data_IF_851204809276
#
_entry.id   IF_851204809276
#
_cell.length_a   1.000
_cell.length_b   1.000
_cell.length_c   1.000
_cell.angle_alpha   90.00
_cell.angle_beta   90.00
_cell.angle_gamma   90.00
#
_symmetry.space_group_name_H-M   'P 1'
#
loop_
_entity.id
_entity.type
_entity.pdbx_description
1 polymer ?
#
# COMPACT_ATOMS: atom_id res chain seq x y z
N UNK A 1 5.80 -19.90 -19.48
CA UNK A 1 5.59 -20.81 -18.02
C UNK A 1 5.95 -19.84 -16.84
N UNK A 2 5.08 -18.87 -16.78
CA UNK A 2 5.25 -17.57 -15.89
C UNK A 2 4.33 -18.30 -14.30
N UNK A 3 5.68 -18.39 -13.53
CA UNK A 3 5.07 -18.82 -12.65
C UNK A 3 4.51 -17.98 -11.85
N UNK A 4 3.08 -17.99 -11.50
CA UNK A 4 2.23 -16.98 -10.50
C UNK A 4 2.36 -17.40 -9.09
N UNK A 5 3.89 -16.88 -8.48
CA UNK A 5 4.23 -17.21 -7.20
C UNK A 5 3.58 -15.75 -6.61
N UNK A 6 2.97 -16.30 -5.82
CA UNK A 6 2.08 -15.05 -5.38
C UNK A 6 3.05 -14.24 -3.85
N UNK A 7 3.26 -13.22 -4.87
CA UNK A 7 4.85 -12.70 -4.03
C UNK A 7 4.23 -12.21 -2.83
N UNK A 8 4.38 -12.29 -1.50
CA UNK A 8 4.27 -11.38 -0.34
C UNK A 8 5.11 -10.83 0.16
N UNK A 9 4.92 -9.45 -0.31
CA UNK A 9 6.04 -8.23 0.28
C UNK A 9 5.81 -7.54 1.73
N UNK A 10 6.41 -7.71 2.78
CA UNK A 10 6.37 -7.40 3.96
C UNK A 10 7.22 -6.02 4.20
N UNK A 11 5.98 -5.50 4.88
CA UNK A 11 6.17 -3.95 4.42
C UNK A 11 5.80 -3.60 5.87
N UNK A 12 7.42 -3.62 6.75
CA UNK A 12 7.74 -2.96 8.07
C UNK A 12 7.55 -1.45 8.75
N UNK A 13 6.76 -0.90 8.90
CA UNK A 13 6.42 0.32 9.37
C UNK A 13 6.94 0.97 10.94
N UNK A 14 6.78 0.49 11.71
CA UNK A 14 7.32 0.13 13.13
C UNK A 14 8.70 1.44 13.26
N UNK A 15 9.38 1.62 12.03
CA UNK A 15 10.25 2.78 12.46
C UNK A 15 10.06 4.09 11.46
N UNK A 16 9.14 3.60 10.46
CA UNK A 16 8.66 4.98 9.38
C UNK A 16 7.83 6.17 10.41
N UNK A 17 8.28 7.77 10.42
CA UNK A 17 7.61 8.79 10.72
C UNK A 17 6.57 8.77 10.04
N UNK A 18 5.27 9.22 10.85
CA UNK A 18 3.53 9.05 10.90
C UNK A 18 3.81 9.28 8.70
N UNK A 19 4.40 10.61 8.83
CA UNK A 19 4.46 10.96 7.33
C UNK A 19 4.86 9.94 6.07
N UNK A 20 5.98 9.26 6.45
CA UNK A 20 6.62 8.71 5.51
C UNK A 20 6.09 7.34 5.46
N UNK A 21 5.61 6.82 6.41
CA UNK A 21 5.07 5.76 6.37
C UNK A 21 3.35 5.88 5.32
N UNK A 22 2.97 7.07 5.17
CA UNK A 22 1.76 6.73 4.68
C UNK A 22 2.07 6.93 3.06
N UNK A 23 2.85 7.63 2.59
CA UNK A 23 3.50 7.63 1.58
C UNK A 23 3.80 6.74 0.70
N UNK A 24 4.73 5.88 1.20
CA UNK A 24 5.12 4.86 1.18
C UNK A 24 4.64 3.48 1.82
N UNK A 25 3.47 3.15 1.71
CA UNK A 25 2.32 2.62 1.92
C UNK A 25 1.49 2.39 0.70
N UNK A 26 1.10 3.91 0.06
CA UNK A 26 0.42 3.93 -0.88
C UNK A 26 1.38 3.46 -2.14
N UNK A 27 2.75 3.98 -2.39
CA UNK A 27 3.64 3.74 -3.34
C UNK A 27 3.87 2.44 -3.29
N UNK A 28 4.10 1.66 -2.12
CA UNK A 28 4.03 0.31 -2.49
C UNK A 28 2.83 -0.58 -3.16
N UNK A 29 1.48 0.12 -2.40
CA UNK A 29 0.40 -0.54 -3.03
C UNK A 29 0.36 -0.09 -4.42
N UNK A 30 0.21 0.86 -5.13
CA UNK A 30 0.59 1.22 -6.86
C UNK A 30 1.74 0.70 -7.13
N UNK A 31 2.77 0.13 -6.82
CA UNK A 31 3.47 -0.42 -7.41
C UNK A 31 3.23 -2.31 -7.69
N UNK A 32 2.29 -2.74 -6.67
CA UNK A 32 2.12 -4.05 -6.85
C UNK A 32 1.00 -4.68 -8.11
N UNK A 33 1.50 -5.47 -8.86
CA UNK A 33 0.39 -6.25 -10.07
C UNK A 33 -0.56 -7.16 -9.21
N UNK A 34 -1.65 -7.53 -10.24
CA UNK A 34 -2.61 -8.03 -9.75
C UNK A 34 -2.28 -9.82 -9.02
N UNK A 35 -3.09 -9.96 -7.78
CA UNK A 35 -2.94 -10.97 -7.28
C UNK A 35 -1.63 -11.08 -6.71
N UNK A 36 -0.97 -9.83 -6.47
CA UNK A 36 -0.09 -9.52 -5.67
C UNK A 36 -0.49 -9.41 -3.72
N UNK A 37 0.24 -9.50 -3.28
CA UNK A 37 -0.33 -9.59 -1.32
C UNK A 37 1.21 -8.37 -0.88
N UNK A 38 0.75 -7.27 -0.12
CA UNK A 38 1.21 -6.72 0.57
C UNK A 38 1.27 -6.93 2.21
N UNK A 39 1.86 -7.43 3.01
CA UNK A 39 1.82 -7.65 4.18
C UNK A 39 2.28 -6.25 4.97
N UNK A 40 1.64 -5.36 5.28
CA UNK A 40 1.84 -4.38 6.50
C UNK A 40 1.59 -4.36 7.95
N UNK A 41 2.96 -4.89 8.50
CA UNK A 41 3.24 -4.38 10.12
C UNK A 41 2.92 -2.93 10.61
N UNK A 42 2.80 -2.59 11.55
CA UNK A 42 2.63 -1.36 12.56
C UNK A 42 2.66 -1.77 14.28
N UNK A 43 3.12 -1.02 14.99
CA UNK A 43 2.87 -0.76 16.11
C UNK A 43 1.64 -0.54 16.50
N UNK A 44 0.93 0.66 16.31
CA UNK A 44 -0.28 0.38 16.37
C UNK A 44 -1.69 0.36 15.00
N UNK A 45 -2.77 0.57 15.37
CA UNK A 45 -3.86 1.01 14.11
C UNK A 45 -3.55 1.92 13.22
N UNK A 46 -3.43 1.84 11.99
CA UNK A 46 -3.31 2.86 11.19
C UNK A 46 -4.74 3.25 10.62
N UNK A 47 -5.89 3.16 11.32
CA UNK A 47 -7.01 3.54 11.09
C UNK A 47 -7.38 4.37 9.93
N UNK A 48 -7.09 5.17 9.99
CA UNK A 48 -7.21 6.76 8.94
C UNK A 48 -6.89 6.61 7.94
N UNK A 49 -5.43 5.41 7.92
CA UNK A 49 -4.73 5.00 6.49
C UNK A 49 -5.49 4.11 5.58
N UNK A 50 -6.35 3.34 6.39
CA UNK A 50 -6.89 2.07 5.58
C UNK A 50 -8.37 2.97 5.14
N UNK A 51 -8.74 3.57 5.45
CA UNK A 51 -10.30 4.19 5.49
C UNK A 51 -9.73 5.28 3.74
N UNK A 52 -8.59 5.37 3.65
CA UNK A 52 -7.84 6.45 2.49
C UNK A 52 -7.84 5.40 1.32
N UNK A 53 -7.31 4.20 1.77
CA UNK A 53 -6.95 2.97 0.71
C UNK A 53 -8.38 2.44 0.45
N UNK A 54 -9.30 2.35 1.14
CA UNK A 54 -10.61 1.75 0.88
C UNK A 54 -11.39 2.79 0.10
N UNK A 55 -11.13 4.27 0.25
CA UNK A 55 -12.04 5.13 -0.40
C UNK A 55 -11.02 5.41 -1.62
N UNK A 56 -9.84 5.08 -1.87
CA UNK A 56 -9.30 5.30 -3.30
C UNK A 56 -9.43 3.92 -4.15
N UNK A 57 -8.91 2.84 -3.35
CA UNK A 57 -8.84 1.87 -4.53
C UNK A 57 -10.13 0.64 -4.01
N UNK A 58 -11.01 0.85 -3.14
CA UNK A 58 -12.69 0.16 -3.25
C UNK A 58 -12.30 -1.03 -3.15
N UNK A 59 -13.15 -1.98 -4.24
CA UNK A 59 -13.17 -3.30 -4.15
C UNK A 59 -11.73 -3.38 -4.77
N UNK A 60 -10.90 -2.97 -5.37
CA UNK A 60 -9.68 -3.32 -6.20
C UNK A 60 -8.87 -3.96 -4.89
N UNK A 61 -8.79 -3.80 -3.92
CA UNK A 61 -7.98 -3.72 -2.66
C UNK A 61 -8.51 -4.95 -1.31
N UNK A 62 -8.20 -5.65 -1.33
CA UNK A 62 -8.48 -6.70 -0.32
C UNK A 62 -8.07 -6.81 0.98
N UNK A 63 -8.52 -6.20 1.80
CA UNK A 63 -7.91 -5.89 3.54
C UNK A 63 -7.95 -6.86 4.50
N UNK A 64 -7.13 -7.66 4.55
CA UNK A 64 -6.94 -8.82 5.62
C UNK A 64 -6.78 -8.53 7.26
N UNK A 65 -7.19 -8.58 8.03
CA UNK A 65 -6.24 -8.27 9.23
C UNK A 65 -5.70 -9.95 9.87
N UNK A 66 -4.69 -10.17 9.54
CA UNK A 66 -3.75 -11.13 10.44
C UNK A 66 -3.53 -11.38 11.86
N UNK A 67 -3.12 -9.83 12.37
CA UNK A 67 -3.03 -9.84 13.61
C UNK A 67 -3.35 -8.39 13.67
N UNK A 68 -3.91 -8.90 15.31
CA UNK A 68 -4.58 -7.13 16.07
C UNK A 68 -4.27 -6.90 17.02
N UNK A 69 -3.55 -6.29 18.05
CA UNK A 69 -3.27 -6.45 19.08
C UNK A 69 -2.35 -5.41 19.47
N UNK A 70 -2.83 -4.53 21.18
CA UNK A 70 -1.93 -4.11 21.28
C UNK A 70 -0.33 -3.33 20.74
N UNK A 71 0.35 -4.66 21.16
CA UNK A 71 1.70 -5.08 20.77
C UNK A 71 2.16 -4.50 19.12
N UNK A 72 0.90 -4.56 18.30
CA UNK A 72 1.30 -4.41 17.03
C UNK A 72 -0.27 -5.14 15.78
N UNK A 73 -0.01 -5.15 14.68
CA UNK A 73 -1.43 -5.03 14.11
C UNK A 73 -0.24 -5.52 12.55
N UNK A 74 -0.66 -6.52 11.80
CA UNK A 74 -0.35 -7.02 11.05
C UNK A 74 -1.72 -7.45 9.83
N UNK A 75 -1.46 -6.49 8.83
CA UNK A 75 -2.75 -6.36 7.70
C UNK A 75 -1.79 -7.15 6.04
N UNK A 76 -2.75 -8.01 5.54
CA UNK A 76 -2.38 -8.37 4.52
C UNK A 76 -3.69 -7.48 3.02
N UNK A 77 -2.68 -6.84 2.86
CA UNK A 77 -3.53 -6.08 1.33
C UNK A 77 -3.25 -6.74 0.02
N UNK A 78 -4.45 -7.16 -0.43
CA UNK A 78 -4.05 -8.38 -1.71
C UNK A 78 -4.32 -7.05 -2.48
N UNK A 79 -3.56 -6.94 -3.76
CA UNK A 79 -4.20 -6.42 -5.13
C UNK A 79 -5.53 -7.19 -6.28
N UNK A 80 -6.91 -6.83 -6.01
CA UNK A 80 -7.38 -7.88 -7.01
C UNK A 80 -8.31 -6.90 -7.95
N UNK A 81 -7.77 -6.16 -8.70
CA UNK A 81 -8.49 -5.77 -9.92
C UNK A 81 -9.40 -5.86 -10.98
N UNK A 82 -10.29 -6.72 -11.14
CA UNK A 82 -11.25 -7.17 -12.20
C UNK A 82 -11.48 -6.27 -13.30
N UNK A 83 -10.25 -6.61 -14.20
CA UNK A 83 -10.05 -5.79 -15.63
C UNK A 83 -9.14 -4.47 -15.32
N UNK A 84 -7.88 -4.69 -15.06
CA UNK A 84 -6.58 -3.43 -15.07
C UNK A 84 -5.84 -3.70 -16.52
N UNK A 85 -6.26 -3.49 -17.32
CA UNK A 85 -5.61 -4.03 -18.87
C UNK A 85 -5.03 -2.07 -18.79
N UNK A 86 -5.84 -1.40 -18.18
CA UNK A 86 -5.83 0.32 -18.37
C UNK A 86 -5.65 1.01 -16.53
N UNK A 87 -4.48 0.48 -15.86
CA UNK A 87 -4.60 1.84 -14.74
C UNK A 87 -3.29 2.25 -14.97
N UNK A 88 -2.79 3.29 -15.67
CA UNK A 88 -1.76 3.94 -15.80
C UNK A 88 -1.02 4.58 -14.73
N UNK A 89 0.51 4.62 -13.66
CA UNK A 89 0.81 5.15 -12.87
C UNK A 89 0.38 6.90 -12.57
N UNK A 90 -0.37 6.84 -11.89
CA UNK A 90 -0.32 8.35 -11.59
C UNK A 90 1.17 8.85 -10.73
N UNK A 91 2.30 9.23 -11.44
CA UNK A 91 3.53 9.69 -11.03
C UNK A 91 3.37 10.85 -10.75
N UNK A 92 2.68 11.90 -9.07
CA UNK A 92 3.26 13.05 -9.08
C UNK A 92 3.60 12.99 -7.92
N UNK A 93 5.36 13.37 -8.66
CA UNK A 93 6.00 13.82 -8.00
C UNK A 93 7.20 14.32 -8.91
N UNK A 94 7.66 15.66 -9.17
CA UNK A 94 8.46 16.62 -10.12
C UNK A 94 8.28 17.87 -9.23
N UNK A 95 8.06 17.87 -8.07
CA UNK A 95 8.90 19.35 -7.59
C UNK A 95 10.31 19.61 -7.91
N UNK A 96 10.55 20.35 -8.76
CA UNK A 96 11.62 20.97 -9.15
C UNK A 96 10.88 22.26 -9.18
N UNK A 97 11.46 23.59 -8.35
CA UNK A 97 12.50 23.92 -8.11
C UNK A 97 13.04 24.52 -9.11
N UNK A 98 12.12 26.49 -8.57
CA UNK A 98 12.25 27.11 -10.12
C UNK A 98 12.46 28.69 -9.36
N UNK A 99 13.29 28.88 -7.68
CA UNK A 99 13.78 30.35 -7.93
C UNK A 99 14.94 31.11 -8.01
N UNK A 100 14.51 32.28 -9.02
CA UNK A 100 15.34 33.15 -9.71
C UNK A 100 15.34 33.90 -10.73
N UNK A 101 15.03 35.73 -10.75
CA UNK A 101 14.74 36.04 -11.57
C UNK A 101 14.56 37.39 -11.28
#
# INVERSE_FOLDING_TARGET
>A
MTETGTHVYQFDARGLSKRLRHASIFAALESLDHGETMRFVNDHDPLPLLQQIQQRYGNQVQVNYVQRAAEGVVIDMLISIPGAETAAPARTSCCGGGCGG
#
